data_IF_821062293093
#
_entry.id   IF_821062293093
#
_cell.length_a   1.000
_cell.length_b   1.000
_cell.length_c   1.000
_cell.angle_alpha   90.00
_cell.angle_beta   90.00
_cell.angle_gamma   90.00
#
_symmetry.space_group_name_H-M   'P 1'
#
loop_
_entity.id
_entity.type
_entity.pdbx_description
1 polymer ?
#
# COMPACT_ATOMS: atom_id res chain seq x y z
N UNK A 1 11.30 -0.95 17.28
CA UNK A 1 11.76 0.21 17.50
C UNK A 1 11.51 1.31 16.57
N UNK A 2 10.60 2.05 16.37
CA UNK A 2 9.76 3.28 15.50
C UNK A 2 11.07 4.21 15.42
N UNK A 3 11.73 4.05 14.04
CA UNK A 3 13.26 4.99 14.48
C UNK A 3 12.12 6.13 13.90
N UNK A 4 12.46 7.49 14.42
CA UNK A 4 12.43 8.98 14.55
C UNK A 4 13.51 9.95 13.55
N UNK A 5 13.70 8.76 12.07
CA UNK A 5 14.41 10.03 11.02
C UNK A 5 13.65 10.96 10.55
N UNK A 6 13.69 11.86 10.05
CA UNK A 6 12.52 12.71 8.83
C UNK A 6 12.82 11.42 7.73
N UNK A 7 13.05 10.48 7.88
CA UNK A 7 13.01 9.09 6.69
C UNK A 7 12.41 7.69 7.70
N UNK A 8 11.68 8.31 9.01
CA UNK A 8 11.44 7.41 9.18
C UNK A 8 10.29 6.24 8.69
N UNK A 9 11.22 5.04 8.94
CA UNK A 9 10.43 3.87 7.33
C UNK A 9 9.07 3.65 8.10
N UNK A 10 8.14 4.28 7.50
CA UNK A 10 6.68 3.47 8.10
C UNK A 10 6.22 2.05 7.56
N UNK A 11 7.52 1.71 6.80
CA UNK A 11 7.05 0.45 6.58
C UNK A 11 6.80 -1.02 7.49
N UNK A 12 5.72 -1.71 6.89
CA UNK A 12 5.09 -3.07 7.67
C UNK A 12 5.60 -4.03 6.88
N UNK A 13 6.99 -3.92 6.57
CA UNK A 13 7.67 -4.97 5.58
C UNK A 13 7.92 -6.38 6.29
N UNK A 14 7.95 -7.02 6.00
CA UNK A 14 8.13 -8.72 6.47
C UNK A 14 7.22 -9.39 7.54
N UNK A 15 6.33 -9.19 7.48
CA UNK A 15 5.20 -9.39 8.51
C UNK A 15 4.08 -10.88 8.44
N UNK A 16 4.94 -12.19 8.26
CA UNK A 16 4.36 -13.61 7.86
C UNK A 16 2.94 -13.74 8.60
N UNK A 17 2.68 -13.20 9.51
CA UNK A 17 1.74 -13.49 10.16
C UNK A 17 0.43 -12.57 10.79
N UNK A 18 0.64 -11.01 10.18
CA UNK A 18 -0.36 -10.38 9.67
C UNK A 18 -1.95 -10.28 9.25
N UNK A 19 -2.33 -10.37 9.59
CA UNK A 19 -3.85 -10.02 8.58
C UNK A 19 -4.45 -9.31 8.34
N UNK A 20 -4.03 -8.59 8.83
CA UNK A 20 -4.98 -7.06 9.20
C UNK A 20 -3.86 -6.10 9.91
N UNK A 21 -4.07 -4.79 9.06
CA UNK A 21 -2.94 -3.69 9.61
C UNK A 21 -3.61 -2.26 9.98
N UNK A 22 -3.80 -1.59 11.15
CA UNK A 22 -4.55 -0.21 11.52
C UNK A 22 -3.15 0.55 11.09
N UNK A 23 -3.64 1.27 10.38
CA UNK A 23 -3.02 2.39 9.54
C UNK A 23 -3.35 4.03 10.28
N UNK A 24 -4.49 3.95 11.25
CA UNK A 24 -4.83 5.13 11.71
C UNK A 24 -4.00 6.16 12.22
N UNK A 25 -3.05 5.75 12.91
CA UNK A 25 -1.98 6.21 13.70
C UNK A 25 -0.80 7.35 12.82
N UNK A 26 -0.89 6.72 11.25
CA UNK A 26 0.21 7.23 10.89
C UNK A 26 -0.04 8.61 9.97
N UNK A 27 0.99 9.23 10.15
CA UNK A 27 0.86 10.51 9.73
C UNK A 27 1.44 10.62 8.03
N UNK A 28 0.62 10.02 7.14
CA UNK A 28 1.40 10.14 5.70
C UNK A 28 1.36 11.29 4.76
N UNK A 29 0.99 12.59 5.28
CA UNK A 29 0.29 13.83 4.49
C UNK A 29 2.38 14.47 4.37
N UNK A 30 3.03 13.79 4.75
CA UNK A 30 4.66 14.32 4.08
C UNK A 30 5.65 13.58 3.88
N UNK A 31 5.00 12.31 3.56
CA UNK A 31 5.66 11.06 2.94
C UNK A 31 6.09 11.42 1.78
N UNK A 32 7.13 10.95 1.51
CA UNK A 32 7.69 11.18 0.03
C UNK A 32 7.94 9.63 -1.03
N UNK A 33 8.06 8.82 0.04
CA UNK A 33 8.44 7.70 -0.19
C UNK A 33 7.20 6.66 0.22
N UNK A 34 6.64 6.03 -0.25
CA UNK A 34 5.89 3.93 0.32
C UNK A 34 6.59 3.05 -0.77
N UNK A 35 8.09 3.38 -1.04
CA UNK A 35 8.41 1.65 -1.33
C UNK A 35 8.20 0.97 -0.43
N UNK A 36 8.15 -0.59 -0.80
CA UNK A 36 7.94 -1.98 -0.13
C UNK A 36 6.83 -1.85 1.06
N UNK A 37 6.17 -0.59 1.51
CA UNK A 37 5.44 -0.55 2.35
C UNK A 37 4.92 -1.61 3.69
N UNK A 38 4.27 -2.51 2.29
CA UNK A 38 3.69 -4.14 3.00
C UNK A 38 4.36 -5.19 2.50
N UNK A 39 5.57 -5.23 2.19
CA UNK A 39 6.22 -6.30 1.00
C UNK A 39 6.15 -7.40 1.76
N UNK A 40 6.15 -8.32 1.96
CA UNK A 40 6.36 -9.75 2.00
C UNK A 40 5.52 -9.78 3.24
N UNK A 41 4.49 -9.59 3.38
CA UNK A 41 2.89 -10.11 3.66
C UNK A 41 1.95 -10.76 3.70
N UNK A 42 2.51 -12.25 3.60
CA UNK A 42 1.81 -13.24 2.65
C UNK A 42 0.59 -13.31 2.94
N UNK A 43 -0.04 -13.00 4.20
CA UNK A 43 -1.72 -12.93 4.75
C UNK A 43 -2.06 -11.91 5.16
N UNK A 44 -1.39 -10.88 4.48
CA UNK A 44 -2.59 -9.50 4.69
C UNK A 44 -3.75 -9.85 3.72
N UNK A 45 -4.70 -9.66 4.76
CA UNK A 45 -6.31 -9.68 3.77
C UNK A 45 -6.50 -8.20 3.92
N UNK A 46 -5.98 -7.13 4.49
CA UNK A 46 -7.03 -5.74 4.97
C UNK A 46 -5.88 -4.98 5.76
N UNK A 47 -6.17 -3.50 5.28
CA UNK A 47 -6.05 -2.57 5.63
C UNK A 47 -7.22 -1.72 6.37
N UNK A 48 -6.82 -1.23 7.16
CA UNK A 48 -8.20 -0.57 8.24
C UNK A 48 -7.61 1.33 7.95
N UNK A 49 -8.39 2.06 7.51
CA UNK A 49 -8.39 3.52 7.70
C UNK A 49 -7.47 3.76 6.32
N UNK A 50 -7.24 3.24 5.59
CA UNK A 50 -6.34 3.41 4.65
C UNK A 50 -7.05 4.51 3.42
N UNK A 51 -8.16 4.84 3.56
CA UNK A 51 -8.83 5.92 2.62
C UNK A 51 -8.52 7.15 3.87
N UNK A 52 -7.49 7.33 5.02
CA UNK A 52 -7.49 8.43 5.38
C UNK A 52 -5.88 9.19 4.94
N UNK A 53 -5.42 8.05 4.56
CA UNK A 53 -3.97 8.56 3.57
C UNK A 53 -3.55 9.97 2.67
N UNK A 54 -3.30 10.77 2.67
CA UNK A 54 -3.06 12.35 1.92
C UNK A 54 -1.71 11.62 1.31
N UNK A 55 -1.67 11.15 -0.03
CA UNK A 55 -0.75 10.89 -0.81
C UNK A 55 -0.41 11.67 -1.49
N UNK A 56 -0.43 13.30 -1.81
CA UNK A 56 -0.92 13.85 -2.22
C UNK A 56 1.51 14.41 -2.76
N UNK A 57 1.77 14.04 -1.61
CA UNK A 57 3.27 14.34 -1.78
C UNK A 57 4.15 13.42 -2.02
N UNK A 58 3.75 12.19 -2.24
CA UNK A 58 4.58 11.12 -2.44
C UNK A 58 4.70 10.77 -3.67
N UNK A 59 6.30 10.43 -4.33
CA UNK A 59 6.96 10.28 -5.53
C UNK A 59 7.03 8.73 -5.51
N UNK A 60 7.48 7.92 -4.88
CA UNK A 60 7.29 6.96 -5.09
C UNK A 60 6.84 5.60 -4.46
N UNK A 61 6.03 4.63 -5.23
CA UNK A 61 5.33 3.55 -4.78
C UNK A 61 5.69 2.31 -5.21
N UNK A 62 6.79 2.13 -5.31
CA UNK A 62 7.23 0.78 -5.77
C UNK A 62 6.67 -0.13 -4.87
N UNK A 63 6.52 -1.75 -5.27
CA UNK A 63 6.56 -2.30 -4.46
C UNK A 63 5.88 -2.29 -3.62
N UNK A 64 4.73 -2.01 -3.18
CA UNK A 64 4.01 -1.57 -2.14
C UNK A 64 3.44 -3.01 -0.88
N UNK A 65 2.56 -3.57 -2.23
CA UNK A 65 2.08 -4.95 -1.87
C UNK A 65 2.63 -5.68 -2.43
N UNK A 66 4.12 -6.27 -2.56
CA UNK A 66 4.77 -7.08 -3.53
C UNK A 66 4.82 -8.44 -1.94
N UNK A 67 3.83 -9.31 -3.01
CA UNK A 67 4.33 -10.60 -2.08
C UNK A 67 2.92 -10.75 -0.64
N UNK A 68 2.41 -9.57 -1.10
CA UNK A 68 0.91 -9.82 -0.45
C UNK A 68 -0.19 -11.05 -0.43
N UNK A 69 -0.54 -11.69 -0.45
CA UNK A 69 -0.90 -13.02 -1.35
C UNK A 69 -2.30 -12.79 -0.76
N UNK A 70 -2.63 -12.68 -0.03
CA UNK A 70 -4.26 -13.36 0.55
C UNK A 70 -4.78 -11.87 0.28
N UNK A 71 -4.52 -10.82 -0.04
CA UNK A 71 -5.14 -9.19 0.06
C UNK A 71 -6.00 -9.50 -0.95
N UNK A 72 -7.36 -9.15 -0.73
CA UNK A 72 -8.37 -8.83 -1.63
C UNK A 72 -8.61 -7.48 -2.38
N UNK A 73 -8.71 -6.67 -1.46
CA UNK A 73 -9.93 -5.33 -1.85
C UNK A 73 -8.87 -4.23 -1.02
N UNK A 74 -7.79 -3.65 -1.32
CA UNK A 74 -7.16 -2.44 -0.35
C UNK A 74 -8.09 -1.59 -0.63
N UNK A 75 -9.07 -1.49 0.29
CA UNK A 75 -9.99 -0.21 0.30
C UNK A 75 -9.65 0.87 0.80
N UNK A 76 -10.00 2.08 -0.33
CA UNK A 76 -8.80 3.09 -0.51
C UNK A 76 -8.43 3.61 -0.86
N UNK A 77 -7.75 2.48 -1.84
CA UNK A 77 -6.36 2.59 -3.21
C UNK A 77 -7.30 3.89 -3.88
N UNK A 78 -8.28 3.99 -4.11
CA UNK A 78 -8.82 4.50 -5.15
C UNK A 78 -9.01 5.74 -4.79
N UNK A 79 -8.89 6.66 -3.53
CA UNK A 79 -8.33 7.64 -3.09
C UNK A 79 -7.25 8.07 -2.85
N UNK A 80 -6.09 7.67 -3.52
CA UNK A 80 -4.92 7.51 -3.42
C UNK A 80 -4.77 9.05 -4.82
N UNK A 81 -3.74 10.19 -4.21
CA UNK A 81 -3.38 11.11 -5.40
C UNK A 81 -2.20 10.76 -6.06
N UNK A 82 -1.69 9.75 -6.76
CA UNK A 82 -0.93 9.48 -7.80
C UNK A 82 -0.29 10.29 -8.87
N UNK A 83 -0.66 11.62 -8.58
CA UNK A 83 -0.53 12.78 -9.89
C UNK A 83 1.27 13.25 -9.44
N UNK A 84 1.89 13.26 -8.73
CA UNK A 84 3.30 13.29 -8.02
C UNK A 84 4.53 11.90 -8.44
N UNK A 85 3.53 11.00 -8.40
CA UNK A 85 3.99 9.49 -8.72
C UNK A 85 5.12 9.22 -9.78
N UNK A 86 6.56 9.32 -9.61
CA UNK A 86 7.19 8.94 -10.63
C UNK A 86 7.70 7.46 -10.64
N UNK A 87 7.21 6.62 -9.93
CA UNK A 87 7.82 5.23 -9.88
C UNK A 87 6.50 4.36 -9.43
N UNK A 88 5.57 3.67 -9.97
CA UNK A 88 4.73 2.78 -9.67
C UNK A 88 5.11 1.48 -9.96
N UNK A 89 6.34 0.99 -10.07
CA UNK A 89 6.56 -0.57 -10.85
C UNK A 89 6.17 -1.81 -9.32
N UNK A 90 5.78 -2.61 -9.72
CA UNK A 90 5.54 -3.97 -9.00
C UNK A 90 4.26 -4.11 -7.72
N UNK A 91 3.31 -2.50 -7.87
CA UNK A 91 2.97 -2.52 -6.41
C UNK A 91 2.32 -3.55 -6.37
N UNK A 92 1.58 -4.45 -7.41
CA UNK A 92 0.86 -5.78 -6.82
C UNK A 92 1.60 -6.81 -7.53
N UNK A 93 2.87 -7.04 -7.69
CA UNK A 93 3.64 -7.91 -8.38
C UNK A 93 3.49 -8.87 -7.01
N UNK A 94 3.07 -10.65 -7.50
CA UNK A 94 2.98 -11.73 -6.57
C UNK A 94 1.32 -11.19 -5.39
N UNK A 95 0.79 -10.81 -5.29
CA UNK A 95 -0.52 -10.57 -4.94
C UNK A 95 -1.55 -11.63 -5.79
N UNK A 96 -1.89 -12.76 -5.25
CA UNK A 96 -2.82 -13.81 -5.55
C UNK A 96 -4.08 -13.61 -5.75
N UNK A 97 -4.80 -12.97 -4.57
CA UNK A 97 -6.39 -12.85 -4.14
C UNK A 97 -6.72 -11.49 -4.28
N UNK A 98 -6.14 -10.89 -4.89
CA UNK A 98 -6.65 -9.54 -5.31
C UNK A 98 -8.08 -9.35 -6.41
N UNK A 99 -8.85 -8.76 -6.14
CA UNK A 99 -9.93 -8.76 -6.99
C UNK A 99 -10.69 -7.45 -6.97
N UNK A 100 -11.41 -7.18 -7.59
CA UNK A 100 -12.19 -6.02 -8.56
C UNK A 100 -11.42 -4.35 -7.84
N UNK A 101 -9.90 -4.27 -8.16
CA UNK A 101 -9.36 -3.30 -7.74
C UNK A 101 -9.75 -1.97 -8.98
N UNK A 102 -10.07 -1.28 -7.80
CA UNK A 102 -10.28 0.95 -8.37
C UNK A 102 -8.82 1.18 -8.75
N UNK A 103 -8.25 1.61 -9.85
CA UNK A 103 -7.21 2.93 -9.58
C UNK A 103 -7.74 4.07 -8.89
N UNK A 104 -6.71 4.89 -8.99
CA UNK A 104 -7.05 6.06 -8.17
C UNK A 104 -8.03 7.21 -9.53
N UNK A 105 -7.30 6.92 -10.88
CA UNK A 105 -8.07 7.24 -11.74
C UNK A 105 -9.39 6.59 -12.03
N UNK A 106 -9.85 5.97 -11.55
CA UNK A 106 -11.37 5.05 -11.52
C UNK A 106 -10.94 3.70 -12.63
N UNK A 107 -10.14 3.45 -13.07
CA UNK A 107 -9.83 2.09 -13.68
C UNK A 107 -10.08 1.27 -12.76
N UNK A 108 -11.51 0.16 -13.07
CA UNK A 108 -11.40 -1.00 -12.43
C UNK A 108 -10.92 -2.04 -13.27
N UNK A 109 -9.81 -3.01 -12.59
CA UNK A 109 -9.00 -4.20 -12.87
C UNK A 109 -9.60 -5.15 -12.00
N UNK A 110 -10.71 -5.51 -13.49
CA UNK A 110 -11.16 -6.82 -12.64
C UNK A 110 -9.75 -8.06 -12.86
N UNK A 111 -9.25 -8.37 -12.24
CA UNK A 111 -8.37 -9.65 -11.79
C UNK A 111 -8.50 -10.77 -12.32
N UNK A 112 -8.45 -11.21 -13.67
CA UNK A 112 -8.67 -12.31 -13.71
C UNK A 112 -7.39 -13.74 -12.81
N UNK A 113 -8.09 -14.24 -12.34
CA UNK A 113 -7.35 -15.13 -11.56
C UNK A 113 -7.78 -16.48 -12.34
#
# INVERSE_FOLDING_TARGET
MLNDDASADISFSNLPSVKTIDVTHLAVSQATDLHCMFRVTPLLETIDRFETWNTGNVTNMDSVFCVANEIRQPDGISKWNTRNVTNMRGIFTKTRSLSNLIYPDGTLVKSAM
#
